data_IF_898935627534
#
_entry.id   IF_898935627534
#
_cell.length_a   1.000
_cell.length_b   1.000
_cell.length_c   1.000
_cell.angle_alpha   90.00
_cell.angle_beta   90.00
_cell.angle_gamma   90.00
#
_symmetry.space_group_name_H-M   'P 1'
#
loop_
_entity.id
_entity.type
_entity.pdbx_description
1 polymer ?
#
# COMPACT_ATOMS: atom_id res chain seq x y z
N UNK A 1 -46.04 53.77 -2.89
CA UNK A 1 -45.85 52.50 -2.28
C UNK A 1 -45.58 51.75 -2.98
N UNK A 2 -43.70 51.41 -2.70
CA UNK A 2 -43.55 49.64 -1.94
C UNK A 2 -43.82 48.67 -3.18
N UNK A 3 -42.93 48.26 -3.99
CA UNK A 3 -41.56 47.54 -3.03
C UNK A 3 -40.37 47.26 -3.44
N UNK A 4 -39.35 47.21 -2.74
CA UNK A 4 -38.02 46.69 -2.74
C UNK A 4 -37.71 45.61 -2.49
N UNK A 5 -37.77 44.64 -3.51
CA UNK A 5 -37.57 42.92 -3.05
C UNK A 5 -37.31 41.98 -4.22
N UNK A 6 -36.11 42.24 -4.85
CA UNK A 6 -35.38 40.65 -5.44
C UNK A 6 -34.41 40.93 -5.56
N UNK A 7 -33.12 41.42 -5.02
CA UNK A 7 -31.74 42.04 -4.87
C UNK A 7 -31.37 40.90 -3.40
N UNK A 8 -31.86 39.58 -3.58
CA UNK A 8 -30.98 38.39 -2.62
C UNK A 8 -31.31 37.27 -3.02
N UNK A 9 -31.06 36.68 -3.80
CA UNK A 9 -30.42 35.15 -4.03
C UNK A 9 -29.43 34.95 -5.14
N UNK A 10 -28.50 35.33 -4.81
CA UNK A 10 -27.05 35.46 -5.95
C UNK A 10 -25.99 34.56 -5.39
N UNK A 11 -26.29 33.37 -4.09
CA UNK A 11 -25.52 32.51 -3.69
C UNK A 11 -25.53 31.13 -4.42
N UNK A 12 -24.95 30.60 -5.14
CA UNK A 12 -25.02 29.56 -5.99
C UNK A 12 -24.67 28.48 -4.74
N UNK A 13 -25.88 27.87 -4.58
CA UNK A 13 -25.43 26.61 -3.81
C UNK A 13 -24.45 25.67 -4.31
N UNK A 14 -23.83 24.98 -2.87
CA UNK A 14 -22.97 24.09 -3.74
C UNK A 14 -23.56 22.58 -4.01
N UNK A 15 -23.87 22.19 -5.28
CA UNK A 15 -24.14 21.48 -5.89
C UNK A 15 -23.56 19.78 -5.71
N UNK A 16 -23.83 19.43 -5.20
CA UNK A 16 -23.80 17.95 -5.10
C UNK A 16 -23.25 16.65 -5.30
N UNK A 17 -21.69 17.40 -5.89
CA UNK A 17 -20.49 16.41 -6.34
C UNK A 17 -19.79 15.28 -5.37
N UNK A 18 -20.45 15.28 -3.99
CA UNK A 18 -19.60 14.76 -3.37
C UNK A 18 -19.74 13.20 -3.62
N UNK A 19 -21.17 12.63 -3.70
CA UNK A 19 -21.71 11.57 -3.57
C UNK A 19 -21.80 10.66 -4.82
N UNK A 20 -21.07 10.94 -6.00
CA UNK A 20 -20.59 10.54 -7.58
C UNK A 20 -19.10 9.83 -6.67
N UNK A 21 -18.14 10.80 -6.52
CA UNK A 21 -16.92 10.75 -5.84
C UNK A 21 -17.03 9.66 -4.86
N UNK A 22 -17.63 9.66 -3.76
CA UNK A 22 -17.44 8.52 -2.84
C UNK A 22 -18.44 6.98 -3.41
N UNK A 23 -19.06 7.49 -4.25
CA UNK A 23 -19.80 5.91 -4.82
C UNK A 23 -18.69 5.55 -5.99
N UNK A 24 -17.98 6.19 -6.36
CA UNK A 24 -17.05 6.07 -7.53
C UNK A 24 -15.97 5.01 -6.99
N UNK A 25 -15.53 5.99 -5.27
CA UNK A 25 -14.61 5.47 -4.69
C UNK A 25 -15.16 3.81 -4.31
N UNK A 26 -15.94 3.83 -3.65
CA UNK A 26 -16.73 3.07 -3.35
C UNK A 26 -16.79 1.60 -4.36
N UNK A 27 -17.21 1.54 -5.18
CA UNK A 27 -17.05 0.59 -5.69
C UNK A 27 -15.57 0.20 -6.48
N UNK A 28 -14.51 1.26 -6.49
CA UNK A 28 -13.45 0.98 -7.16
C UNK A 28 -12.97 0.13 -5.95
N UNK A 29 -12.79 0.23 -4.62
CA UNK A 29 -13.10 -0.28 -3.50
C UNK A 29 -13.14 -1.49 -3.25
N UNK A 30 -14.22 -1.72 -3.76
CA UNK A 30 -14.99 -3.14 -3.81
C UNK A 30 -14.51 -3.84 -5.01
N UNK A 31 -14.45 -3.35 -6.24
CA UNK A 31 -14.00 -3.86 -7.41
C UNK A 31 -12.02 -4.32 -6.80
N UNK A 32 -11.46 -3.70 -5.81
CA UNK A 32 -10.13 -4.23 -5.97
C UNK A 32 -10.17 -5.38 -4.71
N UNK A 33 -10.89 -5.38 -4.11
CA UNK A 33 -11.57 -6.02 -2.42
C UNK A 33 -11.89 -7.76 -3.95
N UNK A 34 -12.57 -7.62 -4.32
CA UNK A 34 -13.28 -8.96 -5.39
C UNK A 34 -13.02 -9.80 -6.65
N UNK A 35 -11.94 -8.69 -7.27
CA UNK A 35 -11.33 -9.22 -8.40
C UNK A 35 -10.16 -10.37 -8.29
N UNK A 36 -9.36 -9.99 -7.03
CA UNK A 36 -8.42 -11.40 -6.81
C UNK A 36 -9.48 -12.65 -6.11
N UNK A 37 -10.60 -12.55 -5.77
CA UNK A 37 -11.59 -14.14 -5.62
C UNK A 37 -12.28 -14.32 -7.00
N UNK A 38 -12.35 -13.43 -7.92
CA UNK A 38 -12.61 -13.66 -9.54
C UNK A 38 -11.52 -14.05 -9.99
N UNK A 39 -10.19 -13.60 -9.63
CA UNK A 39 -9.24 -14.51 -10.25
C UNK A 39 -9.17 -15.70 -9.32
N UNK A 40 -9.13 -16.09 -8.42
CA UNK A 40 -9.44 -17.13 -7.57
C UNK A 40 -10.32 -18.37 -8.06
N UNK A 41 -11.48 -17.91 -8.25
CA UNK A 41 -12.66 -18.32 -8.80
C UNK A 41 -12.46 -19.46 -10.20
N UNK A 42 -11.32 -18.21 -11.33
CA UNK A 42 -10.93 -18.98 -12.62
C UNK A 42 -10.60 -19.86 -12.97
N UNK A 43 -9.74 -20.28 -11.68
CA UNK A 43 -8.39 -21.44 -11.42
C UNK A 43 -9.28 -22.65 -11.53
N UNK A 44 -10.17 -23.16 -12.54
CA UNK A 44 -10.71 -24.52 -12.53
C UNK A 44 -10.39 -25.44 -12.24
N UNK A 45 -11.30 -25.99 -11.10
CA UNK A 45 -10.74 -26.95 -10.90
C UNK A 45 -10.62 -27.33 -9.31
N UNK A 46 -11.28 -28.28 -8.41
CA UNK A 46 -11.10 -28.28 -6.99
C UNK A 46 -10.23 -28.03 -6.02
N UNK A 47 -9.08 -27.06 -6.91
CA UNK A 47 -8.06 -27.11 -5.86
C UNK A 47 -8.23 -26.65 -4.84
N UNK A 48 -7.84 -26.83 -3.90
CA UNK A 48 -8.15 -26.15 -2.32
C UNK A 48 -7.37 -24.81 -2.43
N UNK A 49 -7.62 -23.95 -1.31
CA UNK A 49 -6.61 -22.55 -1.83
C UNK A 49 -5.61 -23.05 -1.05
N UNK A 50 -4.90 -23.69 -0.47
CA UNK A 50 -3.81 -23.46 0.41
C UNK A 50 -2.68 -24.18 -0.96
N UNK A 51 -3.25 -25.05 -1.85
CA UNK A 51 -2.87 -26.11 -3.21
C UNK A 51 -2.28 -24.94 -3.70
N UNK A 52 -3.46 -23.82 -4.08
CA UNK A 52 -2.88 -22.64 -5.24
C UNK A 52 -2.33 -21.59 -4.59
N UNK A 53 -2.44 -21.14 -3.23
CA UNK A 53 -1.21 -20.18 -2.52
C UNK A 53 0.26 -20.87 -2.54
N UNK A 54 0.39 -22.15 -2.32
CA UNK A 54 1.43 -22.94 -2.43
C UNK A 54 1.58 -22.41 -3.78
N UNK A 55 0.93 -23.00 -4.84
CA UNK A 55 1.55 -22.70 -5.84
C UNK A 55 2.21 -21.42 -6.57
N UNK A 56 1.63 -20.43 -6.36
CA UNK A 56 2.00 -18.99 -6.02
C UNK A 56 3.07 -18.79 -5.62
N UNK A 57 2.81 -19.09 -4.32
CA UNK A 57 4.68 -19.03 -3.75
C UNK A 57 5.81 -19.74 -4.21
N UNK A 58 5.90 -20.82 -4.73
CA UNK A 58 6.63 -21.71 -5.49
C UNK A 58 7.48 -20.84 -6.68
N UNK A 59 6.04 -20.66 -7.70
CA UNK A 59 6.59 -19.70 -9.28
C UNK A 59 7.30 -18.65 -7.98
N UNK A 60 6.73 -17.60 -6.86
CA UNK A 60 7.25 -16.42 -6.99
C UNK A 60 8.51 -16.47 -5.87
N UNK A 61 8.97 -17.83 -5.67
CA UNK A 61 10.35 -18.02 -5.17
C UNK A 61 11.30 -18.13 -6.53
N UNK A 62 10.81 -18.69 -7.53
CA UNK A 62 11.33 -18.88 -9.14
C UNK A 62 11.97 -17.53 -9.17
N UNK A 63 10.77 -17.09 -9.55
CA UNK A 63 11.04 -15.55 -10.15
C UNK A 63 11.85 -14.77 -9.20
N UNK A 64 11.92 -14.36 -7.45
CA UNK A 64 12.31 -13.73 -7.01
C UNK A 64 14.35 -13.95 -7.10
N UNK A 65 14.30 -15.21 -7.25
CA UNK A 65 15.75 -15.81 -7.97
C UNK A 65 16.45 -15.19 -8.94
N UNK A 66 15.55 -15.58 -10.18
CA UNK A 66 16.20 -15.09 -11.28
C UNK A 66 16.27 -13.24 -11.17
N UNK A 67 15.39 -12.19 -10.20
CA UNK A 67 15.43 -11.07 -10.39
C UNK A 67 16.96 -10.93 -9.45
N UNK A 68 16.98 -11.18 -8.62
CA UNK A 68 18.32 -11.05 -7.99
C UNK A 68 19.36 -11.40 -8.55
N UNK A 69 19.40 -12.78 -8.88
CA UNK A 69 20.80 -13.15 -10.06
C UNK A 69 21.02 -12.70 -11.03
N UNK A 70 20.43 -11.07 -11.81
CA UNK A 70 20.36 -10.52 -13.03
C UNK A 70 20.90 -9.13 -12.53
N UNK A 71 21.74 -9.06 -11.31
CA UNK A 71 22.40 -7.74 -11.19
C UNK A 71 23.85 -7.76 -10.98
N UNK A 72 24.52 -6.36 -11.56
CA UNK A 72 26.28 -6.10 -11.43
C UNK A 72 26.45 -6.36 -10.09
N UNK A 73 27.71 -6.71 -9.77
CA UNK A 73 28.78 -6.96 -8.97
C UNK A 73 28.46 -5.84 -7.70
N UNK A 74 28.71 -4.75 -8.44
CA UNK A 74 28.78 -3.46 -7.77
C UNK A 74 27.77 -3.15 -7.06
N UNK A 75 26.52 -3.97 -7.44
CA UNK A 75 25.13 -3.29 -6.56
C UNK A 75 24.71 -4.50 -5.07
N UNK A 76 25.41 -5.22 -5.21
CA UNK A 76 24.73 -5.72 -3.98
C UNK A 76 25.01 -5.48 -2.41
N UNK A 77 25.45 -4.14 -2.35
CA UNK A 77 25.25 -3.47 -1.62
C UNK A 77 23.91 -2.54 -1.04
N UNK A 78 23.75 -1.76 -2.54
CA UNK A 78 22.68 -1.76 -2.41
C UNK A 78 21.14 -2.55 -2.65
N UNK A 79 21.61 -3.32 -3.60
CA UNK A 79 20.27 -4.28 -3.29
C UNK A 79 20.22 -5.17 -2.09
N UNK A 80 20.77 -5.13 -0.61
CA UNK A 80 21.00 -5.58 0.32
C UNK A 80 19.98 -4.62 0.95
N UNK A 81 20.20 -3.18 0.55
CA UNK A 81 19.30 -2.22 1.34
C UNK A 81 17.74 -2.16 0.45
N UNK A 82 17.61 -2.45 -0.92
CA UNK A 82 16.12 -2.71 -1.77
C UNK A 82 15.49 -4.17 -0.84
N UNK A 83 16.03 -4.64 -0.75
CA UNK A 83 15.59 -6.04 0.35
C UNK A 83 14.90 -5.95 1.44
N UNK A 84 15.55 -4.53 2.32
CA UNK A 84 15.29 -4.38 3.82
C UNK A 84 13.93 -3.66 3.57
N UNK A 85 13.60 -2.57 2.75
CA UNK A 85 12.37 -2.05 1.96
C UNK A 85 11.58 -2.86 1.24
N UNK A 86 11.84 -4.15 0.51
CA UNK A 86 10.72 -4.85 0.35
C UNK A 86 10.23 -5.66 1.41
N UNK A 87 11.40 -5.88 2.44
CA UNK A 87 10.34 -7.02 3.33
C UNK A 87 9.19 -6.15 4.17
N UNK A 88 8.63 -4.69 4.16
CA UNK A 88 7.85 -3.77 4.34
C UNK A 88 6.40 -4.20 4.05
N UNK A 89 6.62 -4.91 3.30
CA UNK A 89 4.91 -5.58 2.76
C UNK A 89 4.27 -6.15 4.05
N UNK A 90 4.98 -6.20 4.84
CA UNK A 90 4.09 -6.56 6.37
C UNK A 90 3.68 -5.56 6.87
N UNK A 91 3.27 -4.30 6.65
CA UNK A 91 2.21 -3.26 6.58
C UNK A 91 0.77 -3.32 6.23
N UNK A 92 0.84 -3.86 4.82
CA UNK A 92 -0.27 -4.50 5.09
C UNK A 92 -0.55 -5.83 5.92
N UNK A 93 -0.17 -6.23 5.96
CA UNK A 93 -1.06 -7.13 7.73
C UNK A 93 -1.39 -6.57 8.56
N UNK A 94 -0.17 -5.22 9.06
CA UNK A 94 -0.65 -4.55 10.64
C UNK A 94 -2.19 -3.53 9.78
N UNK A 95 -1.95 -3.14 8.64
CA UNK A 95 -3.39 -2.24 8.38
C UNK A 95 -4.49 -3.04 8.44
N UNK A 96 -4.77 -4.47 8.25
CA UNK A 96 -5.62 -5.54 8.30
C UNK A 96 -5.94 -5.76 9.93
N UNK A 97 -4.59 -5.73 10.60
CA UNK A 97 -5.23 -6.02 11.69
C UNK A 97 -5.92 -4.44 12.77
N UNK A 98 -5.20 -3.70 12.52
CA UNK A 98 -5.73 -2.38 12.79
C UNK A 98 -6.92 -2.11 12.56
N UNK A 99 -7.61 -2.75 10.90
CA UNK A 99 -8.81 -2.14 10.36
C UNK A 99 -9.88 -3.49 10.96
N UNK A 100 -9.63 -4.15 11.20
CA UNK A 100 -10.24 -5.53 12.05
C UNK A 100 -10.43 -5.12 13.54
N UNK A 101 -9.66 -4.83 13.90
CA UNK A 101 -9.79 -4.13 15.44
C UNK A 101 -10.88 -2.71 15.89
N UNK A 102 -10.89 -1.93 14.61
CA UNK A 102 -11.35 -1.14 14.65
C UNK A 102 -12.93 -0.73 14.30
N UNK A 103 -13.16 -2.28 12.86
CA UNK A 103 -14.93 -2.71 13.07
C UNK A 103 -15.43 -3.64 14.24
N UNK A 104 -14.34 -4.39 14.38
CA UNK A 104 -14.57 -5.19 15.32
C UNK A 104 -14.60 -4.77 16.79
N UNK A 105 -15.21 -5.21 18.12
CA UNK A 105 -15.14 -4.44 19.05
C UNK A 105 -14.16 -5.38 19.95
N UNK A 106 -12.74 -4.76 19.30
CA UNK A 106 -12.07 -5.55 19.48
C UNK A 106 -11.10 -5.38 20.78
N UNK A 107 -10.54 -6.00 21.18
CA UNK A 107 -10.06 -5.56 23.02
C UNK A 107 -9.00 -5.09 23.23
N UNK A 108 -8.65 -3.84 23.87
CA UNK A 108 -7.82 -2.90 23.87
C UNK A 108 -6.25 -3.62 23.64
N UNK A 109 -6.45 -4.79 23.94
CA UNK A 109 -4.84 -5.48 23.65
C UNK A 109 -4.43 -5.31 21.99
N UNK A 110 -5.57 -5.94 20.91
CA UNK A 110 -5.55 -6.02 19.85
C UNK A 110 -5.17 -4.59 18.80
N UNK A 111 -5.99 -3.38 19.95
CA UNK A 111 -5.61 -1.98 19.25
C UNK A 111 -4.44 -1.78 19.33
N UNK A 112 -3.78 -1.68 21.17
CA UNK A 112 -2.09 -1.93 20.94
C UNK A 112 -1.51 -2.50 20.02
N UNK A 113 -1.38 -3.48 20.02
CA UNK A 113 -0.58 -4.51 19.00
C UNK A 113 -0.61 -4.49 17.48
N UNK A 114 -1.85 -3.79 16.96
CA UNK A 114 -2.03 -3.16 15.75
C UNK A 114 -1.49 -2.04 15.88
N UNK A 115 -1.53 -1.23 16.63
CA UNK A 115 -0.88 0.21 16.53
C UNK A 115 0.76 0.27 16.49
N UNK A 116 1.21 -0.60 17.56
CA UNK A 116 2.37 -1.31 17.76
C UNK A 116 3.20 -2.06 16.37
N UNK A 117 1.78 -2.39 15.48
CA UNK A 117 2.68 -3.32 14.61
C UNK A 117 2.73 -2.81 13.40
N UNK A 118 1.90 -1.17 13.36
CA UNK A 118 1.83 -0.55 12.30
C UNK A 118 3.06 0.98 12.53
N UNK A 119 3.72 1.37 13.88
CA UNK A 119 4.72 1.97 13.96
C UNK A 119 6.40 0.99 13.37
N UNK A 120 6.14 -0.18 13.72
CA UNK A 120 7.31 -0.76 13.18
C UNK A 120 7.48 -0.90 12.00
N UNK A 121 6.21 -1.25 11.56
CA UNK A 121 5.98 -1.24 9.87
C UNK A 121 6.32 0.24 9.23
N UNK A 122 6.46 1.08 9.77
CA UNK A 122 6.64 2.09 9.54
C UNK A 122 8.06 2.45 9.36
N UNK A 123 9.01 2.37 10.59
CA UNK A 123 10.75 2.58 10.67
C UNK A 123 11.04 1.63 9.57
N UNK A 124 10.26 -0.20 9.27
CA UNK A 124 11.04 -0.65 8.05
C UNK A 124 10.94 0.09 6.75
N UNK A 125 9.71 0.85 6.54
CA UNK A 125 9.32 1.66 4.92
C UNK A 125 10.41 2.64 4.87
N UNK A 126 10.84 3.13 6.33
CA UNK A 126 11.27 4.43 6.54
C UNK A 126 12.69 4.54 6.15
N UNK A 127 13.24 3.24 7.41
CA UNK A 127 14.61 3.02 7.53
C UNK A 127 15.27 2.26 6.01
N UNK A 128 14.65 1.59 5.41
CA UNK A 128 15.10 0.95 4.14
C UNK A 128 15.25 2.16 3.07
N UNK A 129 14.22 3.22 3.11
CA UNK A 129 14.78 4.04 2.14
C UNK A 129 15.83 5.09 2.15
N UNK A 130 15.75 5.19 3.79
CA UNK A 130 16.87 5.96 4.05
C UNK A 130 18.22 6.09 3.59
N UNK A 131 18.58 4.49 4.62
CA UNK A 131 19.98 4.23 4.35
C UNK A 131 19.90 3.98 2.78
N UNK A 132 19.36 3.40 1.80
CA UNK A 132 19.49 3.18 0.62
C UNK A 132 19.98 4.83 -0.08
N UNK A 133 19.45 5.88 0.07
CA UNK A 133 19.44 7.45 -0.36
C UNK A 133 21.02 7.75 0.13
N UNK A 134 21.26 7.17 1.46
CA UNK A 134 22.56 7.83 1.96
C UNK A 134 23.81 6.90 1.21
N UNK A 135 23.78 5.70 0.41
CA UNK A 135 24.23 4.94 -0.12
C UNK A 135 24.95 5.45 -1.39
N UNK A 136 23.24 5.74 -2.02
CA UNK A 136 24.17 6.03 -3.53
C UNK A 136 23.96 7.86 -3.72
N UNK A 137 23.71 8.18 -2.17
CA UNK A 137 24.75 10.02 -2.15
C UNK A 137 26.15 9.98 -1.93
N UNK A 138 26.72 8.87 -1.55
CA UNK A 138 28.54 8.67 -1.66
C UNK A 138 29.04 8.52 -3.18
N UNK A 139 27.89 8.12 -4.28
CA UNK A 139 28.47 8.08 -5.52
C UNK A 139 28.11 9.55 -6.78
N UNK A 140 27.24 10.01 -5.81
CA UNK A 140 27.68 12.01 -6.13
C UNK A 140 29.01 12.85 -5.86
N UNK A 141 29.53 12.60 -7.60
CA UNK A 141 30.98 13.24 -7.21
C UNK A 141 31.05 14.61 -6.69
N UNK A 142 31.43 15.21 -6.06
CA UNK A 142 31.67 16.56 -5.83
C UNK A 142 31.90 17.40 -6.94
N UNK A 143 31.49 18.40 -7.44
CA UNK A 143 31.52 19.07 -8.29
C UNK A 143 32.58 19.68 -8.16
N UNK A 144 33.75 19.91 -9.08
CA UNK A 144 35.14 20.28 -8.83
C UNK A 144 34.85 22.10 -8.35
N UNK A 145 35.12 22.73 -7.37
CA UNK A 145 35.01 24.17 -7.01
C UNK A 145 35.88 24.57 -8.53
N UNK A 146 35.28 25.89 -9.15
CA UNK A 146 36.54 26.14 -10.15
C UNK A 146 36.37 27.52 -8.73
#
# INVERSE_FOLDING_TARGET
MHDRAAFATGFPSPQGGGRSRRRVLGAAATALVLLPDAALAAGGGDVSPLVYQFMVFVIAIFVGYYVVWSVTPALHTPLMSVTNAISSVIVVGALLAVGVSLVAAGSVLAKIFGFLALAMASVNIFGGFLVTQRMLAMYKKKEPKK
#
